data_IF_676849751503
#
_entry.id   IF_676849751503
#
_cell.length_a   1.000
_cell.length_b   1.000
_cell.length_c   1.000
_cell.angle_alpha   90.00
_cell.angle_beta   90.00
_cell.angle_gamma   90.00
#
_symmetry.space_group_name_H-M   'P 1'
#
loop_
_entity.id
_entity.type
_entity.pdbx_description
1 polymer ?
#
# COMPACT_ATOMS: atom_id res chain seq x y z
N UNK A 1 38.79 67.67 -39.51
CA UNK A 1 37.92 68.44 -38.98
C UNK A 1 37.15 67.34 -38.36
N UNK A 2 36.69 68.11 -36.88
CA UNK A 2 35.29 67.59 -35.92
C UNK A 2 34.79 65.84 -35.99
N UNK A 3 35.44 65.51 -35.17
CA UNK A 3 34.62 65.06 -34.37
C UNK A 3 32.75 64.37 -33.85
N UNK A 4 32.38 63.31 -33.64
CA UNK A 4 31.64 63.41 -32.94
C UNK A 4 32.21 61.84 -31.68
N UNK A 5 32.30 62.07 -30.70
CA UNK A 5 32.38 61.13 -29.47
C UNK A 5 31.12 60.41 -29.21
N UNK A 6 30.88 59.16 -28.78
CA UNK A 6 30.00 58.65 -28.01
C UNK A 6 29.89 57.26 -27.44
N UNK A 7 30.04 56.91 -26.44
CA UNK A 7 30.20 56.03 -25.36
C UNK A 7 29.72 54.73 -25.65
N UNK A 8 30.67 54.27 -25.34
CA UNK A 8 30.68 51.96 -25.13
C UNK A 8 30.60 52.11 -23.94
N UNK A 9 29.32 51.90 -23.27
CA UNK A 9 28.00 51.76 -22.05
C UNK A 9 29.13 49.95 -21.57
N UNK A 10 29.87 49.67 -21.04
CA UNK A 10 30.13 48.58 -20.63
C UNK A 10 28.81 47.77 -19.65
N UNK A 11 28.42 47.10 -19.98
CA UNK A 11 27.26 46.27 -18.88
C UNK A 11 28.14 44.99 -18.32
N UNK A 12 28.22 45.57 -17.03
CA UNK A 12 29.07 44.80 -16.03
C UNK A 12 28.09 43.46 -15.98
N UNK A 13 28.02 42.40 -16.77
CA UNK A 13 26.72 41.32 -16.33
C UNK A 13 27.59 40.57 -14.98
N UNK A 14 27.35 40.88 -13.80
CA UNK A 14 27.46 40.45 -12.34
C UNK A 14 26.75 38.98 -12.85
N UNK A 15 27.52 37.57 -13.39
CA UNK A 15 26.35 36.61 -12.86
C UNK A 15 26.85 36.22 -11.67
N UNK A 16 25.68 36.69 -10.61
CA UNK A 16 25.76 36.04 -9.24
C UNK A 16 25.32 34.65 -9.89
N UNK A 17 26.51 33.63 -9.83
CA UNK A 17 26.65 32.15 -9.20
C UNK A 17 25.75 31.86 -8.02
N UNK A 18 24.48 31.90 -7.64
CA UNK A 18 23.94 31.14 -6.81
C UNK A 18 24.24 30.33 -6.94
N UNK A 19 25.11 29.80 -6.39
CA UNK A 19 25.33 28.18 -5.40
C UNK A 19 23.57 28.01 -5.24
N UNK A 20 23.11 27.13 -6.30
CA UNK A 20 22.04 26.39 -5.87
C UNK A 20 22.25 25.53 -4.75
N UNK A 21 21.89 25.99 -3.86
CA UNK A 21 21.57 25.34 -2.64
C UNK A 21 20.95 23.92 -2.94
N UNK A 22 22.12 22.91 -2.27
CA UNK A 22 21.88 21.38 -3.27
C UNK A 22 20.20 20.91 -2.69
N UNK A 23 19.61 20.90 -4.28
CA UNK A 23 18.14 20.37 -4.05
C UNK A 23 18.25 18.91 -3.21
N UNK A 24 17.90 19.09 -1.80
CA UNK A 24 17.74 17.84 -1.45
C UNK A 24 16.93 16.96 -2.31
N UNK A 25 17.01 16.39 -2.90
CA UNK A 25 16.07 14.84 -3.67
C UNK A 25 14.84 15.06 -2.42
N UNK A 26 13.83 15.75 -2.96
CA UNK A 26 12.50 16.14 -2.62
C UNK A 26 11.95 14.47 -2.74
N UNK A 27 10.99 13.96 -1.47
CA UNK A 27 10.73 12.60 -1.91
C UNK A 27 9.83 13.10 -3.10
N UNK A 28 10.16 11.48 -4.11
CA UNK A 28 8.99 11.86 -5.49
C UNK A 28 8.38 10.68 -5.32
N UNK A 29 7.01 10.86 -5.14
CA UNK A 29 6.00 9.41 -5.47
C UNK A 29 5.92 9.12 -6.47
N UNK A 30 6.32 9.42 -7.67
CA UNK A 30 6.84 7.93 -8.91
C UNK A 30 8.19 7.28 -8.81
N UNK A 31 9.13 8.17 -8.40
CA UNK A 31 10.48 7.46 -8.03
C UNK A 31 10.36 6.53 -7.24
N UNK A 32 9.56 6.61 -5.89
CA UNK A 32 9.47 5.45 -5.01
C UNK A 32 8.47 3.98 -5.55
N UNK A 33 7.64 4.68 -6.58
CA UNK A 33 7.21 3.18 -7.54
C UNK A 33 7.32 3.06 -8.69
N UNK A 34 8.47 3.55 -8.75
CA UNK A 34 9.64 3.29 -10.00
C UNK A 34 9.75 1.77 -10.00
N UNK A 35 9.01 1.06 -11.37
CA UNK A 35 9.69 -0.36 -11.26
C UNK A 35 11.17 -0.44 -11.47
N UNK A 36 11.99 0.76 -11.93
CA UNK A 36 13.67 0.53 -12.33
C UNK A 36 14.05 0.60 -10.90
N UNK A 37 13.58 1.03 -9.74
CA UNK A 37 13.94 0.14 -8.27
C UNK A 37 13.69 -1.04 -7.52
N UNK A 38 15.15 -1.41 -7.41
CA UNK A 38 14.93 -2.94 -7.27
C UNK A 38 15.00 -3.22 -5.58
N UNK A 39 15.26 -2.10 -4.79
CA UNK A 39 14.95 -1.97 -3.08
C UNK A 39 14.85 -1.11 -3.33
N UNK A 40 14.09 -0.44 -2.10
CA UNK A 40 13.89 0.74 -0.98
C UNK A 40 15.81 1.20 -0.26
N UNK A 41 16.28 2.11 -0.26
CA UNK A 41 17.56 2.51 0.44
C UNK A 41 17.78 3.07 1.86
N UNK A 42 16.36 2.60 1.96
CA UNK A 42 16.13 3.29 3.44
C UNK A 42 16.61 1.88 4.78
N UNK A 43 17.47 2.31 5.70
CA UNK A 43 17.94 1.67 6.67
C UNK A 43 17.07 0.90 8.15
N UNK A 44 15.29 1.00 7.85
CA UNK A 44 14.24 1.52 8.94
C UNK A 44 14.43 0.07 9.30
N UNK A 45 14.05 -0.57 10.60
CA UNK A 45 14.91 -1.85 11.19
C UNK A 45 12.99 -2.23 11.08
N UNK A 46 12.70 -3.71 10.36
CA UNK A 46 11.22 -4.13 10.26
C UNK A 46 10.39 -4.10 11.21
N UNK A 47 9.23 -3.72 11.12
CA UNK A 47 8.30 -4.14 12.20
C UNK A 47 7.50 -4.85 11.19
N UNK A 48 6.36 -5.68 12.20
CA UNK A 48 5.39 -6.42 12.21
C UNK A 48 4.29 -5.47 12.11
N UNK A 49 3.34 -5.00 10.86
CA UNK A 49 2.04 -4.14 10.84
C UNK A 49 1.02 -4.75 11.00
N UNK A 50 0.94 -5.85 10.99
CA UNK A 50 -0.32 -7.07 10.40
C UNK A 50 0.34 -8.38 11.21
N UNK A 51 -0.75 -8.80 11.86
CA UNK A 51 -0.31 -10.32 12.72
C UNK A 51 -1.42 -11.28 12.47
N UNK A 52 -1.54 -12.15 11.78
CA UNK A 52 -2.57 -13.10 12.10
C UNK A 52 -2.58 -14.05 12.93
N UNK A 53 -1.53 -14.79 13.29
CA UNK A 53 -0.81 -15.35 14.19
C UNK A 53 0.83 -15.84 15.03
N UNK A 54 0.72 -16.07 15.94
CA UNK A 54 2.08 -16.63 16.22
C UNK A 54 3.31 -16.26 15.15
N UNK A 55 3.41 -17.07 13.94
CA UNK A 55 3.77 -17.56 12.48
C UNK A 55 3.30 -17.09 11.47
N UNK A 56 2.21 -16.44 11.53
CA UNK A 56 1.86 -15.66 10.22
C UNK A 56 1.61 -14.79 10.09
N UNK A 57 2.25 -13.64 10.14
CA UNK A 57 2.10 -11.96 9.73
C UNK A 57 3.14 -11.45 8.93
N UNK A 58 2.55 -10.00 8.33
CA UNK A 58 3.26 -8.88 7.11
C UNK A 58 3.97 -7.87 8.33
N UNK A 59 5.31 -8.10 7.81
CA UNK A 59 6.30 -6.69 8.24
C UNK A 59 6.39 -5.50 6.96
N UNK A 60 6.98 -4.21 7.43
CA UNK A 60 6.91 -3.46 6.69
C UNK A 60 8.40 -3.26 7.10
N UNK A 61 9.18 -2.85 5.88
CA UNK A 61 10.65 -3.20 5.68
C UNK A 61 10.99 -2.30 4.50
N UNK A 62 12.28 -1.80 5.14
CA UNK A 62 12.75 -0.54 3.85
C UNK A 62 12.50 0.50 3.99
N UNK A 63 11.25 0.74 4.85
CA UNK A 63 10.53 1.87 4.91
C UNK A 63 10.85 3.41 4.94
N UNK A 64 10.48 4.07 4.30
CA UNK A 64 10.64 5.79 5.22
C UNK A 64 9.87 6.19 6.00
N UNK A 65 8.84 5.58 6.40
CA UNK A 65 7.49 6.05 6.70
C UNK A 65 6.70 4.92 7.20
N UNK A 66 5.35 4.95 7.92
CA UNK A 66 4.52 4.10 7.85
C UNK A 66 3.69 3.76 6.45
N UNK A 67 3.85 4.78 5.64
CA UNK A 67 2.80 4.76 4.39
C UNK A 67 4.25 4.23 3.03
N UNK A 68 5.04 4.59 3.51
CA UNK A 68 6.04 4.47 1.78
C UNK A 68 7.14 3.13 2.69
N UNK A 69 7.01 2.11 1.84
CA UNK A 69 8.14 0.65 2.46
C UNK A 69 7.73 -0.39 1.77
N UNK A 70 8.40 -1.55 1.90
CA UNK A 70 8.17 -2.65 0.81
C UNK A 70 7.29 -3.90 2.32
N UNK A 71 6.39 -4.29 1.54
CA UNK A 71 5.64 -5.01 2.35
C UNK A 71 6.07 -6.61 2.35
N UNK A 72 6.05 -7.52 2.97
CA UNK A 72 6.07 -9.10 3.09
C UNK A 72 5.07 -9.81 4.11
N UNK A 73 4.74 -10.68 3.42
CA UNK A 73 4.37 -11.82 4.14
C UNK A 73 5.09 -13.00 4.52
N UNK A 74 5.03 -13.45 5.39
CA UNK A 74 5.93 -14.24 6.28
C UNK A 74 5.02 -15.38 7.04
N UNK A 75 5.45 -16.52 7.12
CA UNK A 75 5.01 -17.85 7.56
C UNK A 75 6.41 -18.46 8.51
N UNK A 76 6.72 -18.30 9.46
CA UNK A 76 7.86 -19.04 10.42
C UNK A 76 7.91 -20.42 10.32
N UNK A 77 6.64 -20.83 10.23
CA UNK A 77 6.35 -22.32 10.28
C UNK A 77 6.53 -23.56 9.01
N UNK A 78 6.55 -22.77 7.64
CA UNK A 78 6.16 -23.10 6.80
C UNK A 78 7.70 -22.79 5.97
N UNK A 79 8.16 -21.67 6.56
CA UNK A 79 9.24 -21.11 5.85
C UNK A 79 8.73 -20.37 4.96
N UNK A 80 8.06 -19.99 4.54
CA UNK A 80 7.01 -18.59 3.88
C UNK A 80 7.60 -17.05 4.05
N UNK A 81 8.15 -16.90 2.67
CA UNK A 81 8.60 -15.06 2.46
C UNK A 81 8.03 -14.70 1.20
N UNK A 82 6.92 -13.77 1.48
CA UNK A 82 6.51 -13.41 -0.10
C UNK A 82 6.88 -11.89 -0.02
N UNK A 83 6.94 -10.95 -1.09
CA UNK A 83 6.97 -9.74 -1.15
C UNK A 83 5.64 -9.89 -1.73
N UNK A 84 5.20 -8.77 -0.86
CA UNK A 84 3.55 -8.18 -0.96
C UNK A 84 3.60 -6.67 -2.81
N UNK A 85 4.95 -6.07 -2.43
CA UNK A 85 5.18 -4.87 -3.29
C UNK A 85 5.21 -3.60 -2.00
N UNK A 86 5.11 -2.77 -2.59
CA UNK A 86 5.84 -1.34 -2.43
C UNK A 86 4.78 -0.30 -2.52
N UNK A 87 4.44 0.62 -1.14
CA UNK A 87 2.93 1.43 -1.15
C UNK A 87 1.82 0.67 -1.14
N UNK A 88 1.80 -0.37 -1.13
CA UNK A 88 0.46 -1.24 -0.78
C UNK A 88 -0.34 -2.24 0.20
N UNK A 89 0.09 -2.77 0.76
CA UNK A 89 -0.31 -3.61 1.78
C UNK A 89 -0.56 -2.75 3.47
N UNK A 90 0.25 -1.86 3.46
CA UNK A 90 1.13 -0.67 4.45
C UNK A 90 -0.11 0.73 4.51
N UNK A 91 -0.84 0.47 3.59
CA UNK A 91 -2.01 1.75 3.32
C UNK A 91 -3.21 1.54 3.36
N UNK A 92 -3.47 0.11 3.55
CA UNK A 92 -4.88 -0.29 3.61
C UNK A 92 -5.38 0.45 4.77
N UNK A 93 -6.20 1.31 5.20
CA UNK A 93 -6.90 1.77 6.25
C UNK A 93 -8.29 1.10 6.63
N UNK A 94 -8.60 0.02 6.10
CA UNK A 94 -9.89 -0.59 6.42
C UNK A 94 -9.55 -1.81 7.52
N UNK A 95 -10.22 -2.79 7.97
CA UNK A 95 -10.88 -3.96 8.51
C UNK A 95 -10.17 -5.05 7.78
N UNK A 96 -9.49 -6.20 8.29
CA UNK A 96 -8.84 -7.35 8.04
C UNK A 96 -9.45 -8.50 8.96
N UNK A 97 -9.75 -9.40 8.21
CA UNK A 97 -10.00 -10.73 9.57
C UNK A 97 -9.69 -12.04 8.72
N UNK A 98 -8.21 -12.38 9.18
CA UNK A 98 -8.05 -14.09 8.73
C UNK A 98 -8.61 -15.05 9.80
N UNK A 99 -9.88 -15.74 9.40
CA UNK A 99 -10.29 -16.52 10.16
C UNK A 99 -10.37 -17.87 9.76
N UNK A 100 -9.96 -18.29 8.80
CA UNK A 100 -9.77 -19.79 8.45
C UNK A 100 -8.99 -20.19 9.68
N UNK A 101 -10.01 -21.04 10.06
CA UNK A 101 -8.82 -22.44 10.94
C UNK A 101 -7.67 -22.93 10.71
N UNK A 102 -8.39 -23.71 8.82
CA UNK A 102 -6.99 -24.30 8.75
C UNK A 102 -6.00 -23.73 8.03
N UNK A 103 -6.01 -22.23 8.38
CA UNK A 103 -4.72 -21.82 7.78
C UNK A 103 -4.23 -21.39 6.50
N UNK A 104 -4.90 -21.93 5.83
CA UNK A 104 -4.96 -22.47 3.87
C UNK A 104 -5.29 -21.03 3.44
N UNK A 105 -6.35 -20.23 3.65
CA UNK A 105 -7.19 -19.05 3.44
C UNK A 105 -6.39 -17.97 3.61
N UNK A 106 -6.22 -17.29 2.78
CA UNK A 106 -5.45 -15.73 3.72
C UNK A 106 -6.14 -14.79 2.64
N UNK A 107 -6.56 -13.44 3.30
CA UNK A 107 -6.78 -12.29 2.53
C UNK A 107 -5.78 -11.14 2.92
N UNK A 108 -5.26 -10.38 2.28
CA UNK A 108 -4.29 -9.27 2.36
C UNK A 108 -4.64 -7.80 1.26
N UNK A 109 -5.84 -7.09 1.41
CA UNK A 109 -6.15 -6.33 1.20
C UNK A 109 -5.02 -5.02 0.81
N UNK A 110 -5.26 -3.96 -0.25
CA UNK A 110 -3.84 -3.16 -0.64
C UNK A 110 -4.84 -1.80 -0.60
N UNK A 111 -3.92 -1.02 -0.81
CA UNK A 111 -4.40 0.61 -0.93
C UNK A 111 -2.98 1.12 -1.60
N UNK A 112 -3.75 1.83 -2.60
CA UNK A 112 -2.20 2.74 -3.06
C UNK A 112 -2.10 3.62 -2.19
N UNK A 113 -0.69 4.74 -2.24
CA UNK A 113 0.11 5.42 -0.87
C UNK A 113 -1.25 7.17 -1.34
N UNK A 114 -1.35 7.76 -0.52
CA UNK A 114 -2.16 9.18 -0.33
C UNK A 114 -1.61 10.42 -1.73
N UNK A 115 -2.48 10.85 -2.24
CA UNK A 115 -2.00 11.62 -3.35
C UNK A 115 -1.08 10.83 -4.39
N UNK A 116 -1.52 9.67 -4.42
CA UNK A 116 -1.84 8.82 -6.17
C UNK A 116 -2.94 8.89 -6.88
N UNK A 117 -1.77 9.18 -8.03
CA UNK A 117 -3.13 9.37 -9.49
C UNK A 117 -2.13 8.48 -10.12
N UNK A 118 -3.44 7.60 -10.55
CA UNK A 118 -3.48 6.43 -11.89
C UNK A 118 -4.14 6.59 -13.04
N UNK A 119 -3.29 6.64 -13.30
CA UNK A 119 -2.86 6.64 -14.85
C UNK A 119 -3.10 8.19 -15.27
N UNK A 120 -4.17 8.60 -16.39
CA UNK A 120 -4.30 10.26 -16.16
C UNK A 120 -5.07 10.47 -15.12
N UNK A 121 -5.71 10.13 -14.03
CA UNK A 121 -6.60 10.61 -13.11
C UNK A 121 -8.18 10.40 -13.31
N UNK A 122 -8.24 10.26 -14.31
CA UNK A 122 -10.14 10.66 -15.24
C UNK A 122 -10.90 9.04 -14.69
N UNK A 123 -9.99 8.26 -14.56
CA UNK A 123 -10.26 7.04 -14.35
C UNK A 123 -10.66 6.07 -12.94
N UNK A 124 -9.78 7.12 -12.03
CA UNK A 124 -9.70 6.45 -11.06
C UNK A 124 -8.79 4.98 -11.09
N UNK A 125 -8.31 4.73 -9.85
CA UNK A 125 -7.34 3.51 -9.34
C UNK A 125 -8.25 2.17 -9.33
N UNK A 126 -7.67 1.11 -9.75
CA UNK A 126 -8.51 -0.44 -9.60
C UNK A 126 -7.69 -1.14 -8.42
N UNK A 127 -8.34 -0.90 -7.40
CA UNK A 127 -7.67 -1.32 -6.61
C UNK A 127 -7.58 -2.72 -5.82
N UNK A 128 -6.70 -3.25 -6.26
CA UNK A 128 -6.81 -5.10 -5.90
C UNK A 128 -6.47 -5.45 -4.35
N UNK A 129 -6.86 -6.91 -3.96
CA UNK A 129 -6.22 -7.21 -2.48
C UNK A 129 -5.98 -8.58 -3.39
N UNK A 130 -5.10 -9.35 -2.46
CA UNK A 130 -4.60 -10.27 -2.86
C UNK A 130 -5.05 -11.26 -2.11
N UNK A 131 -5.31 -12.78 -2.32
CA UNK A 131 -5.60 -14.07 -1.57
C UNK A 131 -4.46 -15.04 -1.69
N UNK A 132 -4.88 -15.84 -0.59
CA UNK A 132 -3.96 -17.28 -0.92
C UNK A 132 -5.13 -18.29 -0.56
N UNK A 133 -5.26 -19.39 -1.04
CA UNK A 133 -5.82 -20.91 -0.94
C UNK A 133 -5.11 -22.23 -0.29
N UNK A 134 -3.66 -21.76 -0.12
CA UNK A 134 -2.44 -22.57 -0.06
C UNK A 134 -1.29 -22.05 1.46
N UNK A 135 -2.02 -21.34 2.07
CA UNK A 135 -1.11 -20.94 3.18
C UNK A 135 -0.09 -19.90 2.93
N UNK A 136 -0.49 -18.59 1.85
CA UNK A 136 0.49 -17.98 1.30
C UNK A 136 1.50 -18.75 0.46
N UNK A 137 1.54 -19.74 0.19
CA UNK A 137 3.07 -20.36 -0.84
C UNK A 137 2.73 -19.66 -2.04
N UNK A 138 1.17 -19.60 -2.71
CA UNK A 138 0.84 -18.35 -3.65
C UNK A 138 0.00 -17.21 -3.61
N UNK A 139 0.16 -16.02 -4.12
CA UNK A 139 -0.80 -15.26 -4.03
C UNK A 139 -1.69 -15.03 -5.43
N UNK A 140 -2.84 -14.96 -5.84
CA UNK A 140 -3.44 -14.58 -6.76
C UNK A 140 -4.25 -12.96 -6.62
N UNK A 141 -4.69 -12.20 -7.11
CA UNK A 141 -5.50 -11.05 -7.58
C UNK A 141 -6.26 -10.75 -7.69
N UNK A 142 -7.22 -9.79 -7.01
CA UNK A 142 -8.28 -9.03 -7.68
C UNK A 142 -8.69 -7.68 -7.25
N UNK A 143 -9.81 -7.61 -8.26
CA UNK A 143 -10.06 -5.72 -7.72
C UNK A 143 -11.08 -5.77 -6.58
N UNK A 144 -11.50 -5.33 -6.01
CA UNK A 144 -12.17 -4.37 -5.12
C UNK A 144 -12.85 -3.50 -5.20
N UNK A 145 -12.06 -2.82 -6.15
CA UNK A 145 -12.53 -1.30 -6.39
C UNK A 145 -11.93 -0.97 -8.04
N UNK A 146 -12.97 -0.63 -8.52
CA UNK A 146 -12.29 -0.59 -10.07
C UNK A 146 -12.20 1.31 -10.70
N UNK A 147 -12.68 2.25 -9.71
CA UNK A 147 -12.97 3.75 -9.79
C UNK A 147 -12.72 4.20 -8.22
N UNK A 148 -11.55 3.99 -7.59
CA UNK A 148 -11.14 4.81 -6.71
C UNK A 148 -10.07 6.06 -6.78
N UNK A 149 -10.84 7.19 -6.61
CA UNK A 149 -9.85 8.50 -6.74
C UNK A 149 -8.99 8.57 -5.70
N UNK A 150 -8.80 8.03 -4.34
CA UNK A 150 -7.97 8.01 -3.39
C UNK A 150 -8.58 7.03 -2.35
N UNK A 151 -7.41 5.98 -3.22
CA UNK A 151 -7.86 4.63 -2.53
C UNK A 151 -7.33 4.39 -1.15
N UNK A 152 -6.23 5.13 -0.60
CA UNK A 152 -5.57 5.24 0.62
C UNK A 152 -7.57 5.37 1.48
N UNK A 153 -7.95 6.28 1.08
CA UNK A 153 -9.09 7.15 2.16
C UNK A 153 -10.07 6.34 1.97
N UNK A 154 -10.55 5.94 0.75
CA UNK A 154 -11.76 5.30 0.27
C UNK A 154 -11.90 4.03 0.97
N UNK A 155 -10.37 3.30 1.29
CA UNK A 155 -10.14 1.90 2.10
C UNK A 155 -10.58 1.83 3.46
N UNK A 156 -10.62 2.76 3.92
CA UNK A 156 -11.36 2.82 5.80
C UNK A 156 -13.00 2.58 5.44
N UNK A 157 -13.60 2.33 4.38
CA UNK A 157 -14.73 1.97 4.08
C UNK A 157 -15.14 0.31 4.16
N UNK A 158 -13.67 -0.40 3.66
CA UNK A 158 -14.19 -1.81 3.47
C UNK A 158 -13.64 -2.35 5.01
N UNK A 159 -13.93 -3.56 5.09
CA UNK A 159 -14.07 -4.59 5.91
C UNK A 159 -13.57 -5.90 5.07
N UNK A 160 -12.34 -6.77 5.25
CA UNK A 160 -11.81 -8.12 4.52
C UNK A 160 -12.23 -9.25 5.66
N UNK A 161 -12.98 -9.82 5.39
CA UNK A 161 -12.69 -11.49 5.58
C UNK A 161 -12.23 -12.61 4.82
N UNK A 162 -11.46 -13.36 5.91
CA UNK A 162 -11.63 -14.97 5.35
C UNK A 162 -12.09 -16.29 6.05
N UNK A 163 -12.60 -17.21 5.64
CA UNK A 163 -12.55 -18.03 6.12
C UNK A 163 -12.48 -19.29 5.52
N UNK A 164 -12.87 -20.61 6.33
CA UNK A 164 -12.74 -22.00 5.14
C UNK A 164 -13.11 -22.09 4.34
N UNK A 165 -14.41 -21.14 4.26
CA UNK A 165 -15.41 -21.71 2.65
C UNK A 165 -15.83 -20.36 2.25
N UNK A 166 -14.90 -19.01 2.42
CA UNK A 166 -15.50 -18.15 1.56
C UNK A 166 -14.67 -16.72 2.13
N UNK A 167 -13.99 -15.81 1.17
CA UNK A 167 -14.32 -14.51 1.43
C UNK A 167 -15.01 -13.69 1.08
N UNK A 168 -14.94 -12.72 1.96
CA UNK A 168 -15.95 -11.62 2.60
C UNK A 168 -15.69 -10.18 1.86
N UNK A 169 -15.81 -9.38 1.12
CA UNK A 169 -15.83 -7.84 0.94
C UNK A 169 -16.80 -7.18 1.42
N UNK A 170 -16.86 -6.32 2.70
CA UNK A 170 -17.87 -5.74 2.89
C UNK A 170 -17.51 -3.98 2.59
N UNK A 171 -18.37 -3.17 2.28
CA UNK A 171 -18.14 -1.62 1.92
C UNK A 171 -19.09 -0.99 2.67
N UNK A 172 -19.10 -0.27 3.85
CA UNK A 172 -19.82 0.66 4.07
C UNK A 172 -20.19 1.90 3.12
N UNK A 173 -21.82 1.63 2.75
CA UNK A 173 -22.26 2.64 2.01
C UNK A 173 -22.95 3.50 2.35
N UNK A 174 -23.45 3.39 3.69
CA UNK A 174 -23.86 4.67 4.16
C UNK A 174 -23.30 4.89 5.54
N UNK A 175 -22.74 6.43 6.41
CA UNK A 175 -21.99 6.72 7.26
C UNK A 175 -23.01 6.70 8.80
N UNK A 176 -24.20 7.04 8.45
CA UNK A 176 -25.88 7.27 8.91
C UNK A 176 -26.60 6.04 9.88
N UNK A 177 -26.79 5.24 8.71
CA UNK A 177 -27.83 3.96 9.06
C UNK A 177 -26.59 2.51 9.23
N UNK A 178 -25.80 2.26 9.66
CA UNK A 178 -24.37 1.55 9.08
C UNK A 178 -24.65 0.36 8.32
N UNK A 179 -25.34 0.91 6.74
CA UNK A 179 -25.14 -0.13 5.86
C UNK A 179 -24.44 -0.45 5.19
N UNK A 180 -24.30 -2.34 5.31
CA UNK A 180 -23.05 -2.75 4.78
C UNK A 180 -23.38 -2.77 3.24
N UNK A 181 -22.59 -3.00 2.32
CA UNK A 181 -23.07 -4.29 0.85
C UNK A 181 -21.77 -4.79 0.89
N UNK A 182 -21.80 -6.13 1.17
CA UNK A 182 -21.05 -7.24 0.95
C UNK A 182 -21.08 -8.00 0.20
N UNK A 183 -19.97 -8.29 -1.20
CA UNK A 183 -19.58 -9.47 -2.08
C UNK A 183 -19.33 -10.54 -0.84
N UNK A 184 -19.73 -11.99 -1.47
CA UNK A 184 -19.48 -13.46 -0.72
C UNK A 184 -18.54 -14.12 -2.10
N UNK A 185 -17.35 -14.40 -1.96
CA UNK A 185 -16.58 -15.29 -3.11
C UNK A 185 -16.34 -16.53 -2.68
N UNK A 186 -17.29 -17.67 -2.64
CA UNK A 186 -17.21 -18.84 -2.25
C UNK A 186 -15.46 -19.80 -2.67
N UNK A 187 -15.12 -20.21 -1.69
CA UNK A 187 -14.07 -21.15 -2.05
C UNK A 187 -14.11 -22.44 -2.34
N UNK A 188 -14.36 -23.05 -3.26
CA UNK A 188 -14.57 -24.35 -3.43
C UNK A 188 -13.73 -25.10 -4.40
N UNK A 189 -13.12 -26.30 -3.76
CA UNK A 189 -11.64 -27.03 -4.75
C UNK A 189 -10.39 -26.39 -4.28
N UNK A 190 -10.33 -25.24 -3.77
CA UNK A 190 -9.24 -24.43 -3.68
C UNK A 190 -8.97 -23.56 -4.70
N UNK A 191 -10.29 -23.12 -5.02
CA UNK A 191 -10.15 -21.75 -6.10
C UNK A 191 -11.92 -20.76 -5.81
N UNK A 192 -11.39 -20.03 -6.11
CA UNK A 192 -12.37 -18.49 -5.31
C UNK A 192 -13.20 -18.75 -6.82
N UNK A 193 -14.29 -18.76 -6.72
CA UNK A 193 -15.66 -18.53 -7.83
C UNK A 193 -16.27 -17.42 -8.09
N UNK A 194 -16.75 -16.87 -9.05
CA UNK A 194 -17.79 -15.90 -9.10
C UNK A 194 -18.62 -15.29 -7.90
N UNK A 195 -18.58 -14.27 -7.86
CA UNK A 195 -19.38 -13.80 -6.88
C UNK A 195 -20.72 -14.17 -6.64
N UNK A 196 -21.21 -14.68 -5.50
CA UNK A 196 -22.29 -15.21 -5.53
C UNK A 196 -23.82 -14.33 -5.74
N UNK A 197 -23.20 -13.40 -4.03
CA UNK A 197 -24.43 -13.06 -3.68
C UNK A 197 -23.94 -11.25 -3.29
N UNK A 198 -25.21 -10.40 -3.46
CA UNK A 198 -25.02 -9.10 -3.56
C UNK A 198 -25.67 -8.98 -2.53
N UNK A 199 -25.10 -8.08 -0.85
CA UNK A 199 -25.65 -7.93 0.06
C UNK A 199 -25.68 -9.20 0.82
N UNK A 200 -24.61 -10.05 1.08
CA UNK A 200 -24.44 -11.32 1.85
C UNK A 200 -23.99 -10.91 3.27
N UNK A 201 -24.50 -12.01 4.59
CA UNK A 201 -24.11 -11.38 5.81
C UNK A 201 -22.59 -11.72 6.42
N UNK A 202 -21.60 -10.92 6.25
CA UNK A 202 -20.43 -11.23 6.55
C UNK A 202 -21.21 -11.60 8.68
N UNK A 203 -20.40 -13.17 8.67
CA UNK A 203 -20.49 -13.61 10.47
C UNK A 203 -19.85 -12.73 11.03
N UNK A 204 -20.73 -12.09 12.54
CA UNK A 204 -20.42 -11.31 13.40
C UNK A 204 -19.17 -11.71 14.46
N UNK A 205 -18.83 -12.59 14.50
CA UNK A 205 -18.17 -13.15 15.53
C UNK A 205 -16.62 -14.08 14.84
N UNK A 206 -16.57 -13.56 13.67
CA UNK A 206 -15.30 -13.54 12.65
C UNK A 206 -14.13 -12.88 13.35
N UNK A 207 -13.24 -13.42 14.12
CA UNK A 207 -11.68 -12.80 14.20
C UNK A 207 -10.85 -13.91 13.92
N UNK A 208 -9.48 -12.76 13.78
CA UNK A 208 -8.43 -13.23 13.23
C UNK A 208 -7.70 -13.47 14.77
N UNK A 209 -6.97 -14.81 14.97
CA UNK A 209 -6.37 -15.43 15.84
C UNK A 209 -5.54 -14.43 16.72
N UNK A 210 -4.75 -13.48 16.41
CA UNK A 210 -4.01 -12.46 17.40
C UNK A 210 -4.74 -11.52 17.73
N UNK A 211 -6.40 -11.61 17.28
CA UNK A 211 -7.43 -10.22 17.70
C UNK A 211 -6.95 -9.28 16.99
N UNK A 212 -6.27 -8.67 16.24
CA UNK A 212 -5.29 -7.74 15.21
C UNK A 212 -6.30 -7.83 14.23
N UNK A 213 -7.05 -6.80 13.82
CA UNK A 213 -7.97 -6.83 12.76
C UNK A 213 -7.74 -5.20 11.81
N UNK A 214 -6.43 -4.53 11.62
CA UNK A 214 -6.44 -3.43 11.36
C UNK A 214 -5.29 -3.24 11.01
N UNK A 215 -4.03 -2.53 10.39
CA UNK A 215 -2.54 -2.33 9.91
C UNK A 215 -2.61 -1.57 11.08
N UNK A 216 -1.29 -1.42 12.11
CA UNK A 216 -0.62 -0.52 12.83
C UNK A 216 0.79 -0.77 12.51
N UNK A 217 1.50 0.61 12.47
CA UNK A 217 2.80 0.96 12.47
C UNK A 217 3.50 2.06 13.79
N UNK A 218 4.51 1.32 14.05
CA UNK A 218 4.84 2.65 15.38
C UNK A 218 5.44 3.85 14.38
N UNK A 219 5.20 4.52 14.89
CA UNK A 219 5.54 5.91 13.78
C UNK A 219 6.79 6.83 14.50
N UNK A 220 7.30 6.14 15.54
CA UNK A 220 8.08 6.46 16.27
C UNK A 220 9.73 6.10 15.86
N UNK A 221 9.19 5.20 15.32
CA UNK A 221 10.87 4.17 14.68
C UNK A 221 10.61 4.22 13.34
N UNK A 222 11.86 5.36 12.73
CA UNK A 222 12.35 5.89 11.86
C UNK A 222 13.52 5.55 11.01
N UNK A 223 13.99 5.26 9.52
CA UNK A 223 15.34 5.54 9.13
C UNK A 223 16.29 6.50 9.13
N UNK A 224 17.28 5.90 9.97
CA UNK A 224 18.38 6.83 9.91
C UNK A 224 18.34 8.15 8.57
N UNK A 225 18.56 7.44 7.31
CA UNK A 225 18.17 8.32 5.89
C UNK A 225 16.64 8.56 5.48
N UNK A 226 15.78 8.91 5.89
CA UNK A 226 14.52 8.95 5.42
C UNK A 226 14.62 10.49 3.70
N UNK A 227 15.66 10.80 3.81
CA UNK A 227 15.90 11.54 1.96
C UNK A 227 16.98 10.74 1.41
N UNK A 228 17.09 9.07 1.43
CA UNK A 228 18.08 8.22 0.43
C UNK A 228 17.38 8.78 -0.65
N UNK A 229 18.63 8.71 -2.09
CA UNK A 229 18.13 8.88 -2.58
C UNK A 229 17.38 7.50 -3.84
N UNK A 230 15.85 7.70 -4.17
CA UNK A 230 15.27 6.41 -5.07
C UNK A 230 15.85 6.66 -6.26
N UNK A 231 16.45 6.79 -6.87
CA UNK A 231 17.25 6.42 -8.18
C UNK A 231 18.83 7.29 -8.06
N UNK A 232 19.59 5.61 -8.32
CA UNK A 232 21.00 6.11 -8.73
C UNK A 232 21.39 7.23 -9.74
N UNK A 233 22.05 8.21 -9.00
CA UNK A 233 22.85 9.65 -9.60
C UNK A 233 24.11 8.81 -10.91
#
# INVERSE_FOLDING_TARGET
MKNVMTIIALIALMQGCTAQTPRRPAFGLGDFMSSALKELPYDSPPQVIYRIDDHRFVTLERYRDCHHGESYYNDTRAGIRKFLGRGMFENFQGRIINADPSGQNIVLPLAYPNEMVCGNGEKGCAVPFWYSLNGGKTFATKVYADHSFNPFEDSKKYAFAVTRDSIFVSKKISETVDVLDTDRYPLISNSMHKRIEFDAKMPSNLRTPSGQDRITCDTSIKPTNPDAPLIPQ
#
